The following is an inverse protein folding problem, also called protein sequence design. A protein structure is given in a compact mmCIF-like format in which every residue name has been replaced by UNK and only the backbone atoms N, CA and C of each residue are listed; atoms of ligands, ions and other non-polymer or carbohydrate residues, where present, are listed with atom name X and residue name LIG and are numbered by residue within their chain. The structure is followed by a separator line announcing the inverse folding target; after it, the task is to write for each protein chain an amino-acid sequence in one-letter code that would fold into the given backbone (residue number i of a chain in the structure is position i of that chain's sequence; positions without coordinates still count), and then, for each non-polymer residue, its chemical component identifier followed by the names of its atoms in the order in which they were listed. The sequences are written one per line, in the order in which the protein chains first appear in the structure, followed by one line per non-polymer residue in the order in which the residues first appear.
data_IF_886403136023
#
_entry.id   IF_886403136023
#
_cell.length_a   1.000
_cell.length_b   1.000
_cell.length_c   1.000
_cell.angle_alpha   90.00
_cell.angle_beta   90.00
_cell.angle_gamma   90.00
#
_symmetry.space_group_name_H-M   'P 1'
#
loop_
_entity.id
_entity.type
_entity.pdbx_description
1 polymer ?
#
# COMPACT_ATOMS: atom_id res chain seq x y z
N UNK A 1 -22.17 -7.18 8.00
CA UNK A 1 -22.28 -5.91 7.85
C UNK A 1 -22.17 -5.35 6.58
N UNK A 2 -22.19 -4.11 6.60
CA UNK A 2 -21.70 -3.06 5.62
C UNK A 2 -21.05 -1.57 6.11
N UNK A 3 -19.74 -1.95 4.92
CA UNK A 3 -18.94 -0.78 5.63
C UNK A 3 -19.75 0.48 4.53
N UNK A 4 -20.01 2.11 4.90
CA UNK A 4 -19.84 2.98 3.47
C UNK A 4 -18.66 3.96 4.29
N UNK A 5 -18.08 4.71 3.45
CA UNK A 5 -17.20 5.41 3.12
C UNK A 5 -15.99 5.08 2.37
N UNK A 6 -14.67 5.57 2.49
CA UNK A 6 -13.62 5.61 1.71
C UNK A 6 -12.84 4.43 2.67
N UNK A 7 -11.64 4.59 2.36
CA UNK A 7 -10.53 3.69 2.72
C UNK A 7 -10.32 3.30 3.80
N UNK A 8 -10.31 4.43 4.57
CA UNK A 8 -9.71 4.69 6.41
C UNK A 8 -11.25 4.24 6.81
N UNK A 9 -12.67 4.30 6.48
CA UNK A 9 -13.79 4.18 7.62
C UNK A 9 -13.90 2.61 7.39
N UNK A 10 -13.40 1.84 5.52
CA UNK A 10 -13.14 0.33 5.58
C UNK A 10 -12.06 -0.05 6.56
N UNK A 11 -11.13 0.64 6.53
CA UNK A 11 -9.95 0.29 7.90
C UNK A 11 -10.32 0.14 9.26
N UNK A 12 -11.31 1.25 9.72
CA UNK A 12 -11.58 1.09 11.00
C UNK A 12 -12.57 0.20 11.31
N UNK A 13 -13.85 -0.29 10.25
CA UNK A 13 -14.62 -1.24 10.12
C UNK A 13 -13.76 -2.73 10.33
N UNK A 14 -12.71 -3.10 9.80
CA UNK A 14 -11.93 -4.40 9.46
C UNK A 14 -11.34 -4.31 10.46
N UNK A 15 -10.72 -3.34 11.54
CA UNK A 15 -9.74 -3.58 12.56
C UNK A 15 -10.99 -3.99 13.56
N UNK A 16 -12.11 -2.85 13.59
CA UNK A 16 -13.05 -3.35 15.09
C UNK A 16 -13.65 -4.86 14.70
N UNK A 17 -13.78 -5.48 13.63
CA UNK A 17 -13.96 -6.70 13.64
C UNK A 17 -13.48 -7.91 13.83
N UNK A 18 -11.96 -7.68 13.68
CA UNK A 18 -10.64 -8.78 13.59
C UNK A 18 -10.77 -8.60 15.37
N UNK A 19 -11.12 -7.53 15.83
CA UNK A 19 -11.42 -8.12 17.62
C UNK A 19 -12.37 -9.19 17.93
N UNK A 20 -12.94 -9.58 16.99
CA UNK A 20 -14.03 -10.34 17.65
C UNK A 20 -13.50 -11.56 17.58
N UNK A 21 -14.39 -12.76 18.07
CA UNK A 21 -13.75 -14.36 18.41
C UNK A 21 -14.63 -15.08 16.39
N UNK A 22 -15.58 -14.58 15.94
CA UNK A 22 -15.49 -14.93 14.38
C UNK A 22 -16.50 -13.67 14.02
N UNK A 23 -15.41 -13.02 13.36
CA UNK A 23 -15.53 -11.75 12.37
C UNK A 23 -16.59 -12.26 11.36
N UNK A 24 -17.48 -10.95 11.13
CA UNK A 24 -18.91 -11.37 10.43
C UNK A 24 -18.21 -11.13 8.69
N UNK A 25 -18.87 -11.37 7.82
CA UNK A 25 -18.29 -10.62 6.22
C UNK A 25 -18.93 -9.45 6.06
N UNK A 26 -17.99 -8.66 5.22
CA UNK A 26 -17.91 -7.39 5.29
C UNK A 26 -18.36 -7.21 3.56
N UNK A 27 -19.69 -6.28 3.24
CA UNK A 27 -19.99 -5.47 2.15
C UNK A 27 -19.60 -4.32 2.34
N UNK A 28 -18.73 -3.68 0.96
CA UNK A 28 -18.15 -2.33 1.04
C UNK A 28 -19.10 -1.58 0.16
N UNK A 29 -19.01 -0.61 0.46
CA UNK A 29 -19.98 0.53 -0.70
C UNK A 29 -19.25 1.91 -0.53
N UNK A 30 -17.88 1.94 -1.47
CA UNK A 30 -16.98 3.04 -1.57
C UNK A 30 -17.84 4.42 -1.57
N UNK A 31 -17.49 4.92 -0.47
CA UNK A 31 -17.82 6.59 -1.23
C UNK A 31 -16.79 7.44 -0.97
N UNK A 32 -15.74 7.33 -0.65
CA UNK A 32 -14.25 8.09 -0.50
C UNK A 32 -13.93 8.79 -1.76
N UNK A 33 -12.71 9.28 -1.65
CA UNK A 33 -12.41 10.13 -2.74
C UNK A 33 -11.35 9.33 -4.01
N UNK A 34 -10.81 8.29 -3.36
CA UNK A 34 -9.36 7.04 -3.54
C UNK A 34 -10.27 5.78 -3.56
N UNK A 35 -10.89 5.00 -2.83
CA UNK A 35 -10.97 4.51 -2.75
C UNK A 35 -10.29 2.83 -3.48
N UNK A 36 -9.04 3.10 -2.75
CA UNK A 36 -7.98 2.11 -3.66
C UNK A 36 -8.32 0.27 -3.51
N UNK A 37 -8.80 0.03 -2.52
CA UNK A 37 -9.06 -1.19 -2.03
C UNK A 37 -10.13 -1.91 -2.67
N UNK A 38 -11.41 -0.62 -2.87
CA UNK A 38 -12.50 -1.29 -4.20
C UNK A 38 -12.17 -1.31 -5.45
N UNK A 39 -11.54 -0.29 -6.04
CA UNK A 39 -10.60 -0.59 -7.36
C UNK A 39 -9.85 -2.19 -7.54
N UNK A 40 -9.04 -2.03 -6.45
CA UNK A 40 -8.20 -3.75 -6.54
C UNK A 40 -9.66 -4.69 -6.47
N UNK A 41 -10.96 -4.76 -5.90
CA UNK A 41 -11.89 -5.74 -5.85
C UNK A 41 -12.61 -5.53 -6.69
N UNK A 42 -12.72 -4.86 -7.52
CA UNK A 42 -13.63 -4.53 -9.15
C UNK A 42 -15.15 -4.07 -8.70
N UNK A 43 -15.09 -3.46 -7.13
CA UNK A 43 -16.46 -3.11 -6.53
C UNK A 43 -16.73 -2.17 -7.47
N UNK A 44 -18.11 -2.09 -7.82
CA UNK A 44 -18.62 -0.73 -8.37
C UNK A 44 -18.45 0.45 -7.59
N UNK A 45 -18.27 1.57 -8.67
CA UNK A 45 -18.21 3.10 -7.65
C UNK A 45 -19.88 3.49 -7.83
N UNK A 46 -20.43 2.92 -8.48
CA UNK A 46 -21.93 3.37 -8.44
C UNK A 46 -22.53 2.50 -6.67
N UNK A 47 -22.71 3.36 -6.16
CA UNK A 47 -23.69 2.95 -4.74
C UNK A 47 -25.09 1.98 -5.00
N UNK A 48 -25.85 1.70 -5.91
CA UNK A 48 -26.91 0.63 -6.42
C UNK A 48 -26.20 -0.40 -6.99
N UNK A 49 -25.30 -0.14 -7.23
CA UNK A 49 -24.86 -1.71 -8.36
C UNK A 49 -23.79 -1.89 -7.09
N UNK A 50 -23.01 -1.31 -6.25
CA UNK A 50 -22.13 -2.29 -4.92
C UNK A 50 -22.62 -2.57 -4.09
N UNK A 51 -24.09 -2.12 -3.58
CA UNK A 51 -25.20 -2.76 -3.31
C UNK A 51 -26.01 -4.19 -3.37
N UNK A 52 -26.13 -4.07 -5.20
CA UNK A 52 -26.57 -5.25 -5.92
C UNK A 52 -25.40 -6.10 -5.64
N UNK A 53 -24.07 -6.11 -5.69
CA UNK A 53 -23.14 -6.78 -5.84
C UNK A 53 -23.55 -7.35 -4.21
N UNK A 54 -23.03 -6.34 -3.07
CA UNK A 54 -23.64 -7.19 -1.53
C UNK A 54 -24.28 -8.58 -1.65
N UNK A 55 -25.40 -7.54 -2.13
CA UNK A 55 -26.85 -8.95 -2.09
C UNK A 55 -26.72 -9.85 -3.25
N UNK A 56 -25.96 -9.95 -4.07
CA UNK A 56 -26.16 -11.26 -4.85
C UNK A 56 -24.57 -11.66 -5.00
N UNK A 57 -23.74 -11.51 -4.16
CA UNK A 57 -22.77 -11.45 -3.74
C UNK A 57 -21.88 -13.14 -3.35
N UNK A 58 -21.01 -13.51 -3.66
CA UNK A 58 -20.82 -14.63 -2.92
C UNK A 58 -19.07 -13.92 -1.63
N UNK A 59 -19.07 -14.89 -0.75
CA UNK A 59 -18.19 -14.70 0.15
C UNK A 59 -16.67 -15.20 -0.51
N UNK A 60 -16.04 -14.06 -0.24
CA UNK A 60 -14.58 -14.30 -1.10
C UNK A 60 -13.54 -14.34 0.34
N UNK A 61 -12.86 -14.45 0.85
CA UNK A 61 -11.45 -14.88 1.76
C UNK A 61 -10.68 -13.82 1.15
N UNK A 62 -9.75 -12.95 2.05
CA UNK A 62 -8.97 -12.05 1.45
C UNK A 62 -8.07 -11.83 2.42
N UNK A 63 -6.45 -11.85 2.01
CA UNK A 63 -5.57 -11.57 3.10
C UNK A 63 -5.71 -10.12 3.84
N UNK A 64 -4.97 -9.82 5.18
CA UNK A 64 -5.25 -8.43 5.21
C UNK A 64 -3.85 -8.42 6.29
N UNK A 65 -2.82 -7.16 6.30
CA UNK A 65 -1.90 -6.94 7.30
C UNK A 65 -1.75 -6.45 8.38
N UNK A 66 -0.97 -7.08 8.88
CA UNK A 66 -0.69 -6.71 10.82
C UNK A 66 0.48 -5.69 10.61
N UNK A 67 0.45 -4.56 11.00
CA UNK A 67 1.90 -3.95 10.97
C UNK A 67 2.18 -3.58 12.75
N UNK A 68 3.23 -4.40 13.53
CA UNK A 68 2.67 -4.68 14.75
C UNK A 68 1.34 -4.83 15.53
N UNK A 69 0.85 -4.01 15.91
CA UNK A 69 -0.44 -4.29 16.79
C UNK A 69 -1.60 -3.80 15.99
N UNK A 70 -1.39 -2.80 14.66
CA UNK A 70 -2.11 -2.55 13.45
C UNK A 70 -2.66 -3.42 12.69
N UNK A 71 -3.66 -2.93 12.27
CA UNK A 71 -4.35 -3.80 11.13
C UNK A 71 -4.19 -2.91 10.07
N UNK A 72 -3.77 -3.15 8.43
CA UNK A 72 -3.85 -2.70 7.21
C UNK A 72 -4.79 -3.54 6.20
N UNK A 73 -5.35 -2.83 5.50
CA UNK A 73 -6.27 -3.49 4.42
C UNK A 73 -5.51 -4.19 3.29
N UNK A 74 -4.81 -2.94 2.94
CA UNK A 74 -4.58 -2.92 0.80
C UNK A 74 -2.83 -2.62 1.38
N UNK A 75 -2.59 -1.43 1.77
CA UNK A 75 -1.04 -0.72 2.04
C UNK A 75 -0.77 -0.59 3.27
N UNK A 76 0.77 -0.82 3.18
CA UNK A 76 1.92 -0.18 4.53
C UNK A 76 2.96 0.56 3.80
N UNK A 77 3.07 2.38 3.94
CA UNK A 77 4.42 2.51 3.25
C UNK A 77 5.43 3.55 3.78
N UNK A 78 6.23 3.76 3.89
CA UNK A 78 7.19 4.97 4.62
C UNK A 78 7.74 5.67 3.15
N UNK A 79 8.32 6.72 3.64
CA UNK A 79 9.52 7.29 2.91
C UNK A 79 9.28 8.86 2.13
N UNK A 80 9.28 9.11 0.81
CA UNK A 80 8.55 10.07 -0.38
C UNK A 80 7.04 10.23 -0.39
N UNK A 81 5.97 10.70 -0.36
CA UNK A 81 4.99 10.62 -0.45
C UNK A 81 4.18 10.30 0.99
N UNK A 82 4.78 9.43 1.71
CA UNK A 82 3.56 9.50 2.92
C UNK A 82 3.18 10.87 3.80
N UNK A 83 3.96 11.69 3.91
CA UNK A 83 3.57 13.15 4.21
C UNK A 83 3.09 14.28 2.73
N UNK A 84 3.23 14.06 1.68
CA UNK A 84 2.57 14.68 1.07
C UNK A 84 0.90 14.24 0.79
N UNK A 85 0.84 13.28 1.01
CA UNK A 85 -0.90 12.52 1.06
C UNK A 85 -1.82 13.45 1.94
N UNK A 86 -1.19 14.34 2.69
CA UNK A 86 -1.78 15.15 3.82
C UNK A 86 -1.70 16.55 3.54
N UNK A 87 -0.61 16.89 2.96
CA UNK A 87 -0.63 18.60 2.91
C UNK A 87 -0.89 18.87 1.58
N UNK A 88 -1.00 18.29 0.53
CA UNK A 88 -0.96 18.76 -0.89
C UNK A 88 -2.31 19.18 -1.09
N UNK A 89 -2.25 20.85 -2.06
CA UNK A 89 -3.63 21.19 -2.24
C UNK A 89 -4.34 20.13 -3.35
N UNK A 90 -5.82 20.54 -3.05
CA UNK A 90 -6.31 19.70 -4.39
C UNK A 90 -6.19 20.33 -6.07
N UNK A 91 -5.40 20.81 -6.13
CA UNK A 91 -5.34 21.80 -7.73
C UNK A 91 -4.03 20.71 -7.97
N UNK A 92 -2.91 20.73 -7.15
CA UNK A 92 -1.67 19.63 -7.91
C UNK A 92 -2.30 18.37 -7.84
N UNK A 93 -3.05 17.57 -6.96
CA UNK A 93 -4.31 16.06 -7.61
C UNK A 93 -4.88 16.17 -9.08
N UNK A 94 -4.85 17.05 -9.51
CA UNK A 94 -5.78 17.22 -10.84
C UNK A 94 -5.14 17.47 -11.65
N UNK A 95 -3.75 17.99 -11.67
CA UNK A 95 -3.15 18.21 -13.21
C UNK A 95 -2.28 17.50 -13.70
N UNK A 96 -1.70 16.49 -12.72
CA UNK A 96 -0.51 15.27 -13.24
C UNK A 96 -0.77 14.10 -12.36
N UNK A 97 -1.70 14.00 -11.59
CA UNK A 97 -1.86 12.61 -10.73
C UNK A 97 -0.88 12.92 -9.86
N UNK A 98 -1.08 12.21 -8.71
CA UNK A 98 -0.05 12.01 -7.64
C UNK A 98 1.59 11.76 -8.29
N UNK A 99 1.40 10.53 -9.32
CA UNK A 99 2.61 10.09 -9.67
C UNK A 99 3.09 11.08 -10.30
N UNK A 100 2.70 11.92 -11.00
CA UNK A 100 3.46 13.09 -12.08
C UNK A 100 4.33 13.89 -10.71
N UNK A 101 3.51 14.12 -9.72
CA UNK A 101 4.31 15.21 -8.77
C UNK A 101 5.56 14.52 -8.10
N UNK A 102 5.53 13.10 -8.18
CA UNK A 102 6.34 12.10 -7.63
C UNK A 102 7.22 12.18 -8.57
N UNK A 103 7.22 12.37 -9.79
CA UNK A 103 8.49 12.48 -10.47
C UNK A 103 9.38 13.21 -10.71
N UNK A 104 8.26 14.73 -10.44
CA UNK A 104 8.84 16.49 -10.66
C UNK A 104 9.99 16.34 -9.49
N UNK A 105 9.17 15.50 -8.16
CA UNK A 105 9.73 15.74 -6.90
C UNK A 105 11.28 14.97 -7.21
N UNK A 106 11.21 13.81 -7.82
CA UNK A 106 12.75 13.01 -8.21
C UNK A 106 13.78 13.63 -9.28
N UNK A 107 13.54 14.94 -9.69
CA UNK A 107 14.09 15.49 -10.61
C UNK A 107 15.69 16.04 -9.69
N UNK A 108 15.52 16.47 -8.44
CA UNK A 108 16.88 17.16 -8.09
C UNK A 108 17.31 15.97 -6.73
N UNK A 109 18.40 15.28 -7.27
CA UNK A 109 19.16 14.48 -5.93
C UNK A 109 19.75 14.96 -4.86
N UNK A 110 19.82 16.59 -4.78
CA UNK A 110 20.34 17.05 -3.30
C UNK A 110 18.52 17.21 -2.28
N UNK A 111 17.66 17.26 -2.92
CA UNK A 111 16.22 17.03 -2.39
C UNK A 111 15.93 16.11 -1.92
N UNK A 112 16.48 14.72 -2.36
CA UNK A 112 15.84 13.34 -1.84
C UNK A 112 16.01 13.25 -0.35
N UNK A 113 15.40 12.91 0.08
CA UNK A 113 15.69 11.92 1.53
C UNK A 113 15.48 10.86 2.15
N UNK A 114 16.38 10.23 1.83
CA UNK A 114 16.54 8.85 1.96
C UNK A 114 16.39 8.09 3.22
N UNK A 115 15.72 7.58 3.60
CA UNK A 115 16.05 6.67 5.35
C UNK A 115 16.54 5.15 5.00
N UNK A 116 18.06 5.06 5.78
CA UNK A 116 18.24 3.72 6.22
C UNK A 116 17.47 2.79 7.02
N UNK A 117 17.12 1.91 6.10
CA UNK A 117 16.34 0.66 6.64
C UNK A 117 17.26 -0.48 6.58
N UNK A 118 16.66 -1.43 7.67
CA UNK A 118 17.42 -2.68 7.30
C UNK A 118 15.83 -3.95 7.06
N UNK A 119 15.41 -4.60 6.13
CA UNK A 119 14.42 -4.96 6.24
C UNK A 119 14.42 -6.65 5.78
N UNK A 120 14.81 -7.53 7.14
CA UNK A 120 14.37 -8.96 6.70
C UNK A 120 13.04 -9.59 6.26
N UNK A 121 13.00 -10.21 5.56
CA UNK A 121 11.69 -10.50 4.34
C UNK A 121 12.08 -11.93 4.48
N UNK A 122 11.10 -13.09 4.94
CA UNK A 122 11.38 -14.45 4.62
C UNK A 122 12.97 -15.00 4.75
N UNK A 123 13.66 -14.63 5.36
CA UNK A 123 14.78 -15.05 5.33
C UNK A 123 15.97 -14.46 4.50
N UNK A 124 15.65 -13.37 3.69
CA UNK A 124 16.46 -12.08 2.75
C UNK A 124 16.57 -11.11 3.87
N UNK A 125 17.71 -11.03 3.40
CA UNK A 125 18.21 -9.21 4.54
C UNK A 125 18.32 -8.13 2.98
N UNK A 126 17.60 -7.22 3.27
CA UNK A 126 18.06 -5.94 2.40
C UNK A 126 18.27 -4.76 3.40
N UNK A 127 19.40 -4.28 3.13
CA UNK A 127 20.06 -3.60 4.42
C UNK A 127 20.49 -2.37 3.16
N UNK A 128 19.77 -0.65 3.32
CA UNK A 128 20.01 0.11 2.20
C UNK A 128 19.43 1.63 2.80
N UNK A 129 19.39 2.62 1.72
CA UNK A 129 19.11 3.81 1.93
C UNK A 129 17.84 3.37 0.75
N UNK A 130 16.26 4.07 1.43
CA UNK A 130 15.51 3.93 0.32
C UNK A 130 14.72 5.07 0.27
N UNK A 131 14.22 5.78 -0.64
CA UNK A 131 13.16 6.71 -0.79
C UNK A 131 12.03 6.15 -0.55
N UNK A 132 11.32 5.52 -0.80
CA UNK A 132 10.05 4.37 -0.53
C UNK A 132 9.97 3.29 -0.22
N UNK A 133 9.62 2.78 0.49
CA UNK A 133 9.03 1.19 0.42
C UNK A 133 7.57 0.92 0.60
N UNK A 134 6.96 0.21 -0.11
CA UNK A 134 5.46 -0.08 0.39
C UNK A 134 5.42 -1.81 0.37
N UNK A 135 4.52 -2.15 1.04
CA UNK A 135 3.94 -3.73 1.35
C UNK A 135 2.53 -3.93 1.41
N UNK A 136 2.06 -4.01 0.32
CA UNK A 136 0.80 -3.88 -0.79
C UNK A 136 0.00 -5.39 -0.37
N UNK A 137 -1.12 -5.63 -0.33
CA UNK A 137 -2.25 -6.65 -0.59
C UNK A 137 -2.90 -5.82 -1.50
N UNK A 138 -2.62 -5.27 -2.93
CA UNK A 138 -3.60 -4.71 -3.86
C UNK A 138 -2.65 -4.17 -5.18
N UNK A 139 -3.74 -4.79 -6.05
CA UNK A 139 -2.98 -3.94 -7.70
C UNK A 139 -2.80 -2.56 -7.68
N UNK A 140 -3.18 -1.80 -6.63
CA UNK A 140 -2.80 -0.34 -6.76
C UNK A 140 -1.78 -0.02 -5.12
N UNK A 141 -0.74 0.57 -5.22
CA UNK A 141 -0.20 0.80 -4.19
C UNK A 141 -0.11 2.66 -4.21
N UNK A 142 -0.88 2.66 -2.76
CA UNK A 142 -1.16 4.19 -2.48
C UNK A 142 -1.89 5.46 -3.98
N UNK A 143 -2.60 4.96 -4.69
CA UNK A 143 -3.37 5.38 -6.24
C UNK A 143 -2.36 5.77 -7.14
N UNK A 144 -0.99 5.45 -6.94
CA UNK A 144 0.06 5.78 -7.87
C UNK A 144 0.32 4.73 -8.71
N UNK A 145 0.76 3.78 -8.19
CA UNK A 145 1.67 2.67 -9.05
C UNK A 145 0.54 1.77 -8.95
N UNK A 146 0.46 1.07 -10.31
CA UNK A 146 -0.79 0.15 -10.58
C UNK A 146 0.36 -1.34 -11.32
N UNK A 147 0.12 -2.23 -10.00
CA UNK A 147 0.82 -3.65 -10.16
C UNK A 147 -0.38 -4.60 -11.14
N UNK A 148 0.46 -5.25 -12.13
CA UNK A 148 -0.13 -6.21 -12.96
C UNK A 148 -0.82 -7.37 -11.77
N UNK A 149 -2.51 -7.50 -12.77
CA UNK A 149 -3.39 -8.57 -11.72
C UNK A 149 -3.07 -9.85 -11.58
N UNK A 150 -1.96 -10.50 -12.59
CA UNK A 150 -1.64 -11.60 -12.45
C UNK A 150 -0.44 -11.40 -11.71
N UNK A 151 0.33 -10.38 -11.13
CA UNK A 151 1.58 -10.18 -10.11
C UNK A 151 0.96 -10.04 -9.01
N UNK A 152 -0.14 -9.91 -8.73
CA UNK A 152 -1.26 -9.61 -7.03
C UNK A 152 -2.22 -10.80 -7.06
N UNK A 153 -2.52 -11.75 -5.73
CA UNK A 153 -2.93 -12.98 -5.41
C UNK A 153 -3.76 -12.18 -4.15
N UNK A 154 -4.96 -11.94 -4.15
CA UNK A 154 -5.38 -10.94 -2.77
C UNK A 154 -5.58 -12.20 -1.33
N UNK A 155 -5.23 -13.72 -1.82
CA UNK A 155 -5.42 -14.61 -0.92
C UNK A 155 -4.37 -15.63 -1.09
N UNK A 156 -3.50 -15.53 -1.28
CA UNK A 156 -2.30 -16.45 -1.41
C UNK A 156 -1.20 -16.47 0.42
N UNK A 157 -1.60 -15.52 1.15
CA UNK A 157 -0.80 -15.25 1.96
C UNK A 157 0.89 -14.42 2.10
N UNK A 158 1.13 -13.81 0.69
CA UNK A 158 1.79 -12.98 0.49
C UNK A 158 1.29 -11.93 -0.12
N UNK A 159 2.19 -10.65 0.16
CA UNK A 159 2.35 -9.15 0.23
C UNK A 159 3.82 -9.01 -0.90
N UNK A 160 3.00 -8.30 -1.64
CA UNK A 160 3.86 -7.25 -2.71
C UNK A 160 4.79 -6.63 -1.65
N UNK A 161 6.03 -6.52 -1.71
CA UNK A 161 6.78 -5.32 -1.29
C UNK A 161 7.91 -5.22 -2.26
N UNK A 162 7.19 -3.57 -2.66
CA UNK A 162 8.74 -2.76 -3.42
C UNK A 162 9.35 -1.73 -2.58
N UNK A 163 10.75 -1.63 -3.17
CA UNK A 163 11.42 -0.90 -2.21
C UNK A 163 11.76 0.26 -3.18
N UNK A 164 12.13 1.44 -3.23
CA UNK A 164 12.64 2.43 -4.25
C UNK A 164 14.09 2.74 -3.44
N UNK A 165 15.09 2.59 -4.18
CA UNK A 165 16.71 2.62 -3.38
C UNK A 165 16.80 4.23 -3.74
N UNK A 166 17.79 4.99 -2.94
CA UNK A 166 18.65 5.92 -3.44
C UNK A 166 19.30 5.96 -4.16
N UNK A 167 18.96 6.75 -5.50
CA UNK A 167 19.92 6.98 -6.05
C UNK A 167 21.35 7.77 -6.27
N UNK A 168 22.26 6.81 -6.80
CA UNK A 168 23.71 7.70 -6.41
C UNK A 168 23.51 8.13 -7.61
N UNK A 169 23.38 8.20 -8.80
CA UNK A 169 23.98 9.14 -9.90
C UNK A 169 23.09 9.57 -10.73
N UNK A 170 22.70 10.40 -11.49
CA UNK A 170 21.79 10.86 -12.60
C UNK A 170 21.23 9.61 -13.30
N UNK A 171 22.04 8.63 -13.66
CA UNK A 171 21.73 7.55 -14.70
C UNK A 171 20.86 6.73 -13.91
N UNK A 172 21.13 6.46 -12.56
CA UNK A 172 20.57 5.65 -11.64
C UNK A 172 19.12 6.39 -11.30
N UNK A 173 19.38 7.61 -11.65
CA UNK A 173 17.76 8.11 -10.89
C UNK A 173 17.13 7.99 -12.26
N UNK A 174 17.72 8.30 -13.73
CA UNK A 174 16.70 8.12 -15.12
C UNK A 174 16.52 6.70 -15.15
N UNK A 175 17.21 5.52 -14.82
CA UNK A 175 16.58 4.50 -14.94
C UNK A 175 15.61 4.36 -13.85
N UNK A 176 15.13 4.30 -12.72
CA UNK A 176 14.19 4.41 -11.54
C UNK A 176 13.06 4.88 -12.34
N UNK A 177 13.41 6.36 -12.61
CA UNK A 177 12.22 6.89 -13.03
C UNK A 177 11.91 6.43 -14.41
N UNK A 178 12.15 5.45 -15.36
CA UNK A 178 11.40 4.89 -16.74
C UNK A 178 10.90 3.83 -16.33
N UNK A 179 11.89 3.16 -15.26
CA UNK A 179 11.13 1.82 -14.90
C UNK A 179 10.00 2.03 -14.07
N UNK A 180 9.84 3.26 -13.05
CA UNK A 180 8.03 3.35 -12.35
C UNK A 180 7.34 4.18 -13.46
N UNK A 181 7.67 4.85 -14.27
CA UNK A 181 6.87 5.27 -15.59
C UNK A 181 6.01 4.16 -16.43
N UNK A 182 7.06 2.64 -16.75
CA UNK A 182 6.63 1.80 -17.69
C UNK A 182 6.40 0.82 -16.43
N UNK A 183 5.68 0.50 -15.28
CA UNK A 183 5.37 -0.05 -14.07
C UNK A 183 6.12 -1.52 -13.91
N UNK A 184 7.50 -1.13 -14.65
CA UNK A 184 9.16 -2.37 -14.46
C UNK A 184 9.57 -2.71 -13.37
N UNK A 185 8.93 -2.81 -12.03
CA UNK A 185 9.35 -3.32 -10.92
C UNK A 185 10.47 -3.87 -10.74
N UNK A 186 10.93 -4.91 -11.55
CA UNK A 186 11.94 -5.79 -11.53
C UNK A 186 12.84 -4.98 -12.17
N UNK A 187 13.48 -3.87 -12.92
CA UNK A 187 14.68 -3.16 -13.78
C UNK A 187 14.59 -1.69 -12.96
N UNK A 188 15.41 -1.36 -13.53
CA UNK A 188 16.08 0.08 -13.14
C UNK A 188 16.47 0.43 -11.88
N UNK A 189 17.00 -0.83 -11.06
CA UNK A 189 17.26 -0.77 -9.31
C UNK A 189 16.32 -0.70 -8.87
N UNK A 190 14.70 -0.99 -9.07
CA UNK A 190 13.51 -0.70 -8.09
C UNK A 190 13.62 -2.68 -7.19
N UNK A 191 13.57 -2.86 -6.15
CA UNK A 191 13.13 -3.94 -5.50
C UNK A 191 11.99 -4.19 -5.10
N UNK A 192 11.42 -5.59 -6.19
CA UNK A 192 10.10 -5.77 -5.91
C UNK A 192 9.70 -7.69 -5.67
N UNK A 193 9.47 -8.08 -4.69
CA UNK A 193 9.26 -9.03 -3.92
C UNK A 193 8.06 -9.56 -3.75
N UNK A 194 7.40 -10.91 -3.66
CA UNK A 194 6.62 -11.42 -2.82
C UNK A 194 7.23 -12.19 -1.60
N UNK A 195 6.12 -11.65 -0.29
CA UNK A 195 6.90 -11.94 1.23
C UNK A 195 5.87 -12.11 2.23
N UNK A 196 5.52 -13.11 2.83
CA UNK A 196 4.62 -13.08 3.59
C UNK A 196 4.82 -12.87 5.34
N UNK A 197 5.94 -12.35 5.39
CA UNK A 197 6.62 -11.33 6.82
C UNK A 197 7.73 -10.55 6.64
N UNK A 198 7.62 -9.69 7.27
CA UNK A 198 8.79 -8.76 7.07
C UNK A 198 9.31 -7.86 8.40
N UNK A 199 10.47 -7.77 8.82
CA UNK A 199 10.99 -7.29 9.76
C UNK A 199 12.04 -6.25 9.76
N UNK A 200 11.22 -5.06 10.33
CA UNK A 200 11.71 -3.64 9.58
C UNK A 200 12.21 -2.81 10.87
N UNK A 201 13.76 -2.81 10.68
CA UNK A 201 14.97 -1.97 11.68
C UNK A 201 15.18 -0.99 10.94
N UNK A 202 14.74 0.43 11.36
CA UNK A 202 15.44 1.49 11.22
C UNK A 202 15.97 2.21 12.76
N UNK A 203 17.32 3.41 12.75
CA UNK A 203 18.00 4.05 13.77
C UNK A 203 17.14 5.95 13.76
N UNK A 204 15.82 5.96 12.28
CA UNK A 204 15.78 7.27 12.04
C UNK A 204 14.45 7.47 12.22
N UNK A 205 13.70 8.76 12.60
CA UNK A 205 12.42 9.01 12.26
C UNK A 205 12.10 8.40 11.23
N UNK A 206 11.35 7.52 10.79
CA UNK A 206 10.50 6.69 9.93
C UNK A 206 9.44 6.62 9.79
N UNK A 207 8.23 7.45 9.60
CA UNK A 207 6.83 7.44 9.76
C UNK A 207 6.34 6.56 8.52
N UNK A 208 5.30 5.65 8.80
CA UNK A 208 4.24 5.17 7.75
C UNK A 208 3.30 5.92 7.62
N UNK A 209 2.84 5.30 6.75
CA UNK A 209 1.03 5.51 5.98
C UNK A 209 0.66 4.12 6.45
N UNK A 210 -0.45 3.71 6.89
CA UNK A 210 -1.19 2.64 6.62
C UNK A 210 -2.47 2.61 6.14
N UNK A 211 -2.94 1.95 4.93
CA UNK A 211 -4.16 2.80 4.33
C UNK A 211 -4.30 3.98 4.12
N UNK A 212 -3.66 5.00 3.86
CA UNK A 212 -3.56 6.13 3.68
C UNK A 212 -3.45 7.16 4.96
N UNK A 213 -3.40 6.33 6.56
CA UNK A 213 -3.26 6.75 7.73
C UNK A 213 -2.11 7.19 8.48
N UNK A 214 -1.99 7.93 8.61
CA UNK A 214 -0.50 7.94 9.66
C UNK A 214 -0.29 7.24 10.81
N UNK A 215 1.65 6.46 10.66
CA UNK A 215 1.30 5.71 11.64
C UNK A 215 3.26 6.56 12.47
N UNK A 216 3.09 6.91 13.20
CA UNK A 216 4.74 7.10 13.67
C UNK A 216 5.41 6.23 13.95
N UNK A 217 6.66 6.58 12.96
CA UNK A 217 7.91 5.65 13.80
C UNK A 217 8.26 4.57 15.01
N UNK A 218 8.27 3.40 14.24
CA UNK A 218 8.94 2.73 15.53
C UNK A 218 10.73 2.09 15.09
N UNK A 219 11.15 2.08 16.20
CA UNK A 219 12.96 2.08 15.83
C UNK A 219 12.92 0.38 15.11
N UNK A 220 11.75 -1.28 15.52
CA UNK A 220 11.57 -2.40 15.33
C UNK A 220 9.77 -2.48 14.82
N UNK A 221 9.63 -2.91 13.21
CA UNK A 221 8.36 -3.06 13.39
C UNK A 221 8.15 -4.49 12.47
N UNK A 222 7.51 -5.63 13.20
CA UNK A 222 7.09 -6.92 12.83
C UNK A 222 5.82 -6.55 11.45
N UNK A 223 5.70 -7.05 10.32
CA UNK A 223 4.42 -7.12 9.46
C UNK A 223 4.44 -8.19 8.73
N UNK A 224 3.29 -8.92 8.99
CA UNK A 224 3.01 -10.09 8.91
C UNK A 224 1.50 -10.21 7.93
N UNK A 225 1.37 -11.02 7.06
CA UNK A 225 0.04 -10.96 6.17
C UNK A 225 -0.85 -11.98 7.00
N UNK A 226 -1.49 -11.83 7.39
CA UNK A 226 -2.85 -12.53 8.09
C UNK A 226 -4.00 -13.27 6.56
N UNK A 227 -3.28 -14.62 6.18
CA UNK A 227 -3.97 -15.07 5.44
C UNK A 227 -5.42 -15.23 5.58
N UNK A 228 -5.97 -15.01 4.57
CA UNK A 228 -7.51 -15.41 4.56
C UNK A 228 -8.57 -14.35 5.64
N UNK A 229 -7.97 -13.70 6.69
CA UNK A 229 -8.50 -13.23 7.55
C UNK A 229 -9.25 -12.12 7.68
N UNK A 230 -9.96 -11.79 6.27
CA UNK A 230 -11.08 -11.14 5.65
C UNK A 230 -12.00 -11.87 5.44
N UNK A 231 -13.42 -11.79 5.41
CA UNK A 231 -14.42 -12.40 4.37
C UNK A 231 -15.07 -11.03 4.05
N UNK A 232 -14.98 -10.92 2.54
CA UNK A 232 -15.84 -10.10 1.89
C UNK A 232 -16.84 -10.68 1.21
N UNK A 233 -17.88 -10.31 0.59
CA UNK A 233 -19.21 -9.71 0.27
C UNK A 233 -18.88 -9.05 -1.05
N UNK A 234 -18.58 -9.69 -2.35
CA UNK A 234 -18.41 -9.74 -4.09
C UNK A 234 -19.06 -10.22 -4.91
#
# INVERSE_FOLDING_TARGET
MVAVGGDGTLNEVISGIQTLKTPPAVGYLPQGSTNDFAASLEIPSDPVQAAEAIVRGQRRQLDIGRFGERIFVYVASFGAFTRTSYTASQDVKNALGHFGYLLESLRDLDTLRPYKVRITADGETLDGEYLFGAVANSTSIAGMMKLERKEVILDDGLFELLLVPHPQNAAELQNLIWALLNQQYNSGGLIFRHVSALHVETAEDLPWSLDGEYEPSQPTVDIINCQRALTMLL
#
